data_IF_174131144348
#
_entry.id   IF_174131144348
#
_cell.length_a   1.000
_cell.length_b   1.000
_cell.length_c   1.000
_cell.angle_alpha   90.00
_cell.angle_beta   90.00
_cell.angle_gamma   90.00
#
_symmetry.space_group_name_H-M   'P 1'
#
loop_
_entity.id
_entity.type
_entity.pdbx_description
1 polymer ?
#
# COMPACT_ATOMS: atom_id res chain seq x y z
N UNK A 1 -24.48 2.35 -81.25
CA UNK A 1 -24.51 1.52 -80.32
C UNK A 1 -23.38 2.37 -79.32
N UNK A 2 -23.91 2.90 -77.60
CA UNK A 2 -23.85 3.62 -76.58
C UNK A 2 -22.72 2.54 -75.70
N UNK A 3 -21.62 3.11 -75.66
CA UNK A 3 -20.90 2.52 -74.66
C UNK A 3 -21.01 2.94 -73.10
N UNK A 4 -21.11 1.94 -72.23
CA UNK A 4 -21.74 2.03 -71.04
C UNK A 4 -20.58 1.95 -69.78
N UNK A 5 -20.10 3.44 -69.08
CA UNK A 5 -18.91 3.97 -68.85
C UNK A 5 -19.53 2.89 -67.10
N UNK A 6 -18.45 2.32 -66.78
CA UNK A 6 -18.63 1.83 -65.27
C UNK A 6 -18.06 2.89 -64.45
N UNK A 7 -18.83 3.66 -63.37
CA UNK A 7 -18.34 4.31 -62.35
C UNK A 7 -18.26 3.69 -61.05
N UNK A 8 -16.82 3.04 -60.89
CA UNK A 8 -16.69 2.39 -60.00
C UNK A 8 -16.55 3.63 -58.46
N UNK A 9 -17.35 3.33 -57.67
CA UNK A 9 -17.47 4.14 -56.86
C UNK A 9 -17.02 3.46 -55.39
N UNK A 10 -15.41 3.88 -55.13
CA UNK A 10 -14.32 3.96 -53.82
C UNK A 10 -14.90 4.12 -53.05
N UNK A 11 -15.59 3.65 -51.59
CA UNK A 11 -16.25 3.85 -50.52
C UNK A 11 -15.00 3.95 -49.83
N UNK A 12 -14.18 5.39 -49.47
CA UNK A 12 -13.26 5.32 -48.46
C UNK A 12 -13.76 5.02 -47.06
N UNK A 13 -13.39 4.40 -46.56
CA UNK A 13 -14.05 4.22 -44.64
C UNK A 13 -13.08 4.60 -43.94
N UNK A 14 -13.09 6.13 -43.36
CA UNK A 14 -12.41 6.42 -42.80
C UNK A 14 -12.78 5.87 -41.28
N UNK A 15 -11.40 5.15 -40.73
CA UNK A 15 -11.41 4.56 -39.60
C UNK A 15 -11.15 6.22 -38.85
N UNK A 16 -12.26 6.28 -37.96
CA UNK A 16 -12.17 7.20 -36.62
C UNK A 16 -11.18 6.80 -35.77
N UNK A 17 -9.99 6.69 -35.13
CA UNK A 17 -9.56 6.41 -34.25
C UNK A 17 -10.57 6.50 -32.53
N UNK A 18 -10.80 5.33 -31.82
CA UNK A 18 -11.42 5.68 -31.08
C UNK A 18 -10.58 6.17 -29.66
N UNK A 19 -11.71 7.20 -29.60
CA UNK A 19 -10.90 8.05 -28.39
C UNK A 19 -10.75 7.23 -26.77
N UNK A 20 -9.88 7.00 -26.75
CA UNK A 20 -10.32 5.51 -25.20
C UNK A 20 -10.11 6.87 -24.02
N UNK A 21 -11.39 6.75 -23.78
CA UNK A 21 -11.32 7.50 -22.60
C UNK A 21 -10.46 7.06 -21.69
N UNK A 22 -9.14 7.77 -21.20
CA UNK A 22 -8.97 7.99 -20.37
C UNK A 22 -9.73 8.48 -18.87
N UNK A 23 -10.09 7.52 -18.52
CA UNK A 23 -10.84 8.14 -17.47
C UNK A 23 -9.57 8.72 -16.33
N UNK A 24 -10.16 10.28 -16.05
CA UNK A 24 -9.29 11.17 -15.46
C UNK A 24 -8.55 10.10 -14.13
N UNK A 25 -7.37 10.07 -13.72
CA UNK A 25 -6.82 9.31 -12.42
C UNK A 25 -7.39 10.45 -11.17
N UNK A 26 -8.11 10.91 -11.42
CA UNK A 26 -8.83 12.21 -10.32
C UNK A 26 -9.90 11.79 -9.59
N UNK A 27 -10.90 10.91 -10.78
CA UNK A 27 -12.08 10.56 -9.60
C UNK A 27 -12.21 9.52 -9.01
N UNK A 28 -12.33 9.96 -7.42
CA UNK A 28 -12.82 8.40 -6.38
C UNK A 28 -13.64 7.65 -7.19
N UNK A 29 -13.23 6.10 -6.80
CA UNK A 29 -14.14 5.25 -7.26
C UNK A 29 -15.22 4.91 -5.94
N UNK A 30 -16.45 4.66 -6.15
CA UNK A 30 -17.27 4.42 -4.93
C UNK A 30 -16.74 3.14 -3.92
N UNK A 31 -16.37 3.66 -2.82
CA UNK A 31 -16.40 2.48 -2.04
C UNK A 31 -14.79 2.17 -1.32
N UNK A 32 -14.43 3.00 -2.51
CA UNK A 32 -12.42 3.10 -2.43
C UNK A 32 -12.18 4.89 -1.11
N UNK A 33 -11.34 4.62 -0.65
CA UNK A 33 -10.69 6.11 -0.80
C UNK A 33 -8.68 5.96 -1.01
N UNK A 34 -8.01 7.15 -1.86
CA UNK A 34 -7.70 7.06 -2.10
C UNK A 34 -6.42 7.68 -1.19
N UNK A 35 -5.01 7.24 -1.22
CA UNK A 35 -4.24 7.93 0.37
C UNK A 35 -2.64 8.18 -0.29
N UNK A 36 -2.61 9.10 -0.33
CA UNK A 36 -0.49 9.40 -0.73
C UNK A 36 0.03 9.07 0.45
N UNK A 37 1.08 8.47 -0.28
CA UNK A 37 2.13 7.45 0.64
C UNK A 37 2.99 8.92 0.19
N UNK A 38 3.71 10.09 0.72
CA UNK A 38 5.23 10.76 0.16
C UNK A 38 6.24 10.01 0.63
N UNK A 39 7.20 9.30 -0.05
CA UNK A 39 8.70 9.21 0.44
C UNK A 39 9.44 10.07 0.15
N UNK A 40 10.95 9.65 0.51
CA UNK A 40 11.90 10.13 -0.20
C UNK A 40 11.96 10.00 -1.12
N UNK A 41 11.94 9.00 -1.81
CA UNK A 41 12.13 8.44 -3.35
C UNK A 41 11.26 8.54 -3.94
N UNK A 42 10.01 9.19 -4.04
CA UNK A 42 8.62 9.45 -4.42
C UNK A 42 7.35 8.83 -3.70
N UNK A 43 6.21 9.33 -4.53
CA UNK A 43 5.08 8.94 -4.07
C UNK A 43 4.05 7.45 -4.36
N UNK A 44 3.38 7.62 -3.30
CA UNK A 44 3.11 6.07 -3.05
C UNK A 44 1.23 6.14 -3.37
N UNK A 45 0.40 6.11 -4.70
CA UNK A 45 -1.16 6.56 -4.34
C UNK A 45 -1.53 4.43 -4.14
N UNK A 46 -2.27 4.69 -3.06
CA UNK A 46 -2.92 3.26 -2.82
C UNK A 46 -4.64 3.71 -2.03
N UNK A 47 -5.46 2.97 -3.51
CA UNK A 47 -7.01 2.59 -2.82
C UNK A 47 -6.97 2.10 -2.15
N UNK A 48 -7.76 1.97 -0.90
CA UNK A 48 -8.55 1.47 0.25
C UNK A 48 -9.72 0.89 0.04
N UNK A 49 -10.05 -0.53 0.07
CA UNK A 49 -11.25 -0.99 -0.14
C UNK A 49 -12.13 -0.84 0.86
N UNK A 50 -12.86 -0.28 1.24
CA UNK A 50 -13.91 0.20 2.59
C UNK A 50 -15.14 -0.83 2.81
N UNK A 51 -15.47 -1.44 1.23
CA UNK A 51 -16.56 -1.93 1.29
C UNK A 51 -15.80 -3.62 1.85
N UNK A 52 -14.73 -4.29 0.94
CA UNK A 52 -14.86 -5.72 1.70
C UNK A 52 -14.12 -5.52 2.73
N UNK A 53 -12.94 -4.55 3.02
CA UNK A 53 -12.10 -4.94 4.44
C UNK A 53 -12.11 -3.46 5.53
N UNK A 54 -13.47 -3.01 5.95
CA UNK A 54 -14.17 -1.76 6.53
C UNK A 54 -13.22 -1.31 7.80
N UNK A 55 -13.30 -2.60 8.55
CA UNK A 55 -12.29 -2.34 9.62
C UNK A 55 -10.67 -1.84 9.25
N UNK A 56 -10.01 -2.90 8.70
CA UNK A 56 -8.67 -2.58 8.45
C UNK A 56 -8.54 -1.25 7.70
N UNK A 57 -9.33 -0.63 6.59
CA UNK A 57 -9.46 0.60 5.82
C UNK A 57 -9.84 1.66 6.95
N UNK A 58 -10.36 1.25 7.78
CA UNK A 58 -10.95 2.43 8.54
C UNK A 58 -9.37 2.48 9.64
N UNK A 59 -8.72 1.77 10.40
CA UNK A 59 -7.27 1.45 10.98
C UNK A 59 -6.44 2.13 10.01
N UNK A 60 -5.91 1.65 9.02
CA UNK A 60 -5.39 2.47 8.32
C UNK A 60 -5.68 4.40 7.98
N UNK A 61 -6.78 4.49 7.46
CA UNK A 61 -7.45 5.82 7.78
C UNK A 61 -7.23 6.90 8.76
N UNK A 62 -6.99 5.51 9.96
CA UNK A 62 -7.04 6.39 11.19
C UNK A 62 -4.97 7.18 11.40
N UNK A 63 -4.52 6.17 11.19
CA UNK A 63 -3.21 6.58 11.32
C UNK A 63 -2.34 7.62 10.95
N UNK A 64 -3.44 7.56 8.97
CA UNK A 64 -3.05 9.13 8.25
C UNK A 64 -3.43 10.03 8.58
N UNK A 65 -4.96 9.71 9.20
CA UNK A 65 -5.58 11.24 9.53
C UNK A 65 -4.80 11.98 10.84
N UNK A 66 -4.57 11.37 11.65
CA UNK A 66 -3.30 11.47 12.78
C UNK A 66 -2.09 12.16 12.67
N UNK A 67 -1.65 11.53 11.24
CA UNK A 67 -0.37 11.90 11.04
C UNK A 67 0.59 10.67 11.80
N UNK A 68 0.24 10.00 12.00
CA UNK A 68 1.02 8.46 13.16
C UNK A 68 1.74 8.14 12.09
N UNK A 69 1.66 7.84 10.72
CA UNK A 69 2.88 7.43 9.65
C UNK A 69 3.60 8.23 9.64
N UNK A 70 3.48 9.75 9.80
CA UNK A 70 4.42 10.49 9.26
C UNK A 70 5.80 10.67 9.67
N UNK A 71 7.11 10.56 9.03
CA UNK A 71 8.19 10.93 9.61
C UNK A 71 8.49 9.20 10.02
N UNK A 72 7.58 7.77 9.79
CA UNK A 72 8.32 6.48 9.75
C UNK A 72 9.00 6.30 8.74
N UNK A 73 9.06 5.01 8.51
CA UNK A 73 10.18 4.32 7.34
C UNK A 73 9.14 3.02 6.79
N UNK A 74 9.79 2.49 5.70
CA UNK A 74 10.05 1.38 4.71
C UNK A 74 11.36 1.04 5.68
N UNK A 75 11.39 0.09 6.31
CA UNK A 75 12.16 -0.87 7.39
C UNK A 75 12.60 -2.19 6.34
N UNK A 76 11.95 -2.45 5.93
CA UNK A 76 11.60 -4.25 5.27
C UNK A 76 11.81 -4.19 3.80
N UNK A 77 12.45 -4.75 3.36
CA UNK A 77 12.12 -5.31 1.91
C UNK A 77 12.32 -6.80 1.52
N UNK A 78 11.50 -7.37 1.34
CA UNK A 78 11.82 -9.22 1.75
C UNK A 78 11.61 -9.11 0.07
N UNK A 79 12.59 -9.89 -0.54
CA UNK A 79 12.67 -10.22 -1.85
C UNK A 79 12.47 -11.84 -1.84
N UNK A 80 11.79 -12.31 -3.10
CA UNK A 80 12.23 -13.81 -3.14
C UNK A 80 13.26 -14.20 -3.49
N UNK A 81 13.68 -15.54 -3.45
CA UNK A 81 14.68 -16.14 -3.62
C UNK A 81 14.78 -16.25 -5.05
N UNK A 82 13.93 -16.98 -5.34
CA UNK A 82 13.64 -17.27 -6.98
C UNK A 82 13.86 -16.29 -7.87
N UNK A 83 13.36 -14.91 -8.05
CA UNK A 83 13.27 -13.74 -8.78
C UNK A 83 13.14 -12.86 -7.72
N UNK A 84 14.31 -12.28 -7.58
CA UNK A 84 14.64 -10.99 -6.62
C UNK A 84 13.70 -9.53 -7.16
N UNK A 85 12.95 -9.30 -8.17
CA UNK A 85 12.48 -8.55 -8.83
C UNK A 85 10.96 -8.71 -8.07
N UNK A 86 10.46 -9.48 -7.12
CA UNK A 86 9.14 -9.95 -6.55
C UNK A 86 9.57 -9.98 -5.29
N UNK A 87 8.48 -9.88 -4.29
CA UNK A 87 9.16 -9.33 -2.83
C UNK A 87 7.30 -8.51 -2.58
N UNK A 88 8.33 -8.21 -1.33
CA UNK A 88 7.01 -7.31 -0.43
C UNK A 88 7.84 -6.17 -0.08
N UNK A 89 7.29 -4.92 0.47
CA UNK A 89 8.08 -3.70 1.02
C UNK A 89 7.45 -4.02 2.51
N UNK A 90 8.10 -3.30 3.35
CA UNK A 90 6.95 -3.31 4.70
C UNK A 90 7.96 -1.88 5.52
N UNK A 91 6.59 -1.02 6.14
CA UNK A 91 6.98 -0.12 6.68
C UNK A 91 6.00 0.24 7.76
N UNK A 92 5.75 1.37 8.32
CA UNK A 92 4.87 2.00 9.18
C UNK A 92 5.67 2.36 10.71
N UNK A 93 5.43 2.00 12.04
CA UNK A 93 5.30 2.55 13.18
C UNK A 93 6.68 1.83 13.53
N UNK A 94 7.36 0.43 13.13
CA UNK A 94 7.59 -0.12 13.62
C UNK A 94 7.50 -0.87 14.83
N UNK A 95 8.55 -0.61 15.61
CA UNK A 95 8.38 -0.97 17.36
C UNK A 95 8.12 0.48 17.84
N UNK A 96 7.57 1.36 17.33
CA UNK A 96 7.52 3.01 18.08
C UNK A 96 5.83 3.00 18.63
N UNK A 97 5.31 2.32 19.89
CA UNK A 97 4.51 2.09 20.55
C UNK A 97 3.50 3.55 20.96
N UNK A 98 4.55 4.60 20.97
CA UNK A 98 3.73 5.75 21.17
C UNK A 98 2.99 6.30 19.95
N UNK A 99 3.17 5.74 18.95
CA UNK A 99 2.70 5.65 17.23
C UNK A 99 0.98 4.78 17.76
N UNK A 100 1.08 3.67 18.24
CA UNK A 100 -0.06 2.92 18.45
C UNK A 100 -1.42 3.12 18.33
N UNK A 101 -2.02 2.75 17.72
CA UNK A 101 -3.54 2.81 18.19
C UNK A 101 -4.28 1.55 18.73
N UNK A 102 -5.20 0.85 18.91
CA UNK A 102 -5.20 -0.11 19.49
C UNK A 102 -5.25 -1.51 18.34
N UNK A 103 -5.04 -2.52 18.35
CA UNK A 103 -5.25 -3.30 17.41
C UNK A 103 -6.51 -3.43 16.56
N UNK A 104 -6.32 -3.80 15.69
CA UNK A 104 -7.87 -4.10 14.64
C UNK A 104 -7.98 -5.40 13.95
N UNK A 105 -9.43 -5.88 14.48
CA UNK A 105 -9.68 -7.27 14.37
C UNK A 105 -9.25 -7.34 12.57
N UNK A 106 -8.92 -8.84 13.12
CA UNK A 106 -8.46 -9.50 11.67
C UNK A 106 -9.82 -9.72 10.68
N UNK A 107 -9.61 -9.38 9.04
CA UNK A 107 -10.46 -9.02 8.21
C UNK A 107 -9.41 -10.09 6.75
N UNK A 108 -9.56 -11.26 7.34
CA UNK A 108 -9.27 -12.50 6.48
C UNK A 108 -9.67 -12.10 5.09
N UNK A 109 -8.85 -12.46 4.10
CA UNK A 109 -8.96 -12.67 2.65
C UNK A 109 -10.01 -13.34 2.36
N UNK A 110 -10.68 -14.30 3.27
CA UNK A 110 -11.01 -15.60 2.88
C UNK A 110 -12.77 -15.08 3.03
N UNK A 111 -12.57 -13.63 4.18
CA UNK A 111 -14.00 -12.88 3.99
C UNK A 111 -14.20 -12.16 3.04
N UNK A 112 -12.74 -11.25 2.72
CA UNK A 112 -12.95 -10.27 2.64
C UNK A 112 -12.83 -10.58 0.46
N UNK A 113 -12.34 -11.01 0.27
CA UNK A 113 -12.50 -11.81 -1.35
C UNK A 113 -10.50 -10.82 -1.95
N UNK A 114 -9.99 -10.28 -1.05
CA UNK A 114 -8.95 -9.52 -1.43
C UNK A 114 -7.85 -10.40 -1.23
N UNK A 115 -7.08 -10.72 -2.43
CA UNK A 115 -6.43 -11.83 -2.44
C UNK A 115 -4.84 -10.64 -2.34
N UNK A 116 -3.40 -11.60 -2.19
CA UNK A 116 -2.47 -10.75 -2.04
C UNK A 116 -1.82 -10.94 -4.09
N UNK A 117 -2.54 -9.93 -4.81
CA UNK A 117 -1.88 -10.17 -6.36
C UNK A 117 -0.88 -9.01 -6.21
N UNK A 118 -0.27 -9.28 -7.52
CA UNK A 118 0.72 -7.50 -7.41
C UNK A 118 0.23 -6.58 -6.82
N UNK A 119 0.95 -5.82 -6.31
CA UNK A 119 0.63 -4.33 -5.92
C UNK A 119 -0.68 -4.09 -4.59
N UNK A 120 -0.40 -5.08 -4.13
CA UNK A 120 -1.48 -5.26 -2.95
C UNK A 120 -1.04 -5.03 -1.09
N UNK A 121 -1.90 -4.35 -0.83
CA UNK A 121 -1.84 -3.44 0.40
C UNK A 121 -2.44 -3.87 1.49
N UNK A 122 -1.51 -4.30 2.41
CA UNK A 122 -1.96 -5.56 3.73
C UNK A 122 -1.02 -5.26 4.43
N UNK A 123 -2.11 -5.63 5.57
CA UNK A 123 -1.71 -5.42 7.36
C UNK A 123 -0.37 -6.39 7.33
N UNK A 124 0.77 -5.69 8.10
CA UNK A 124 1.31 -6.88 8.98
C UNK A 124 1.55 -6.54 10.18
N UNK A 125 1.37 -8.08 10.72
CA UNK A 125 0.95 -8.08 12.06
C UNK A 125 1.99 -9.48 12.52
N UNK A 126 2.34 -9.44 14.43
CA UNK A 126 2.83 -10.70 15.14
C UNK A 126 1.92 -11.83 14.34
N UNK A 127 2.22 -12.58 15.03
CA UNK A 127 1.63 -14.31 14.77
C UNK A 127 0.22 -14.41 15.52
N UNK A 128 -0.16 -13.37 16.42
CA UNK A 128 -1.59 -13.91 17.22
C UNK A 128 -2.62 -12.94 15.88
N UNK A 129 -3.81 -13.33 16.00
CA UNK A 129 -5.02 -13.13 15.72
C UNK A 129 -5.26 -11.65 15.84
N UNK A 130 -5.94 -10.58 15.24
CA UNK A 130 -6.32 -9.30 15.93
C UNK A 130 -5.05 -8.68 16.60
N UNK A 131 -3.98 -8.61 16.01
CA UNK A 131 -2.62 -8.13 16.39
C UNK A 131 -2.50 -6.77 15.81
N UNK A 132 -2.77 -6.94 14.65
CA UNK A 132 -2.41 -5.77 13.17
C UNK A 132 -2.52 -4.27 14.12
N UNK A 133 -1.90 -3.07 13.84
CA UNK A 133 -2.12 -1.65 14.33
C UNK A 133 -1.51 -0.99 13.28
N UNK A 134 -0.32 -0.30 13.04
CA UNK A 134 0.29 0.50 12.37
C UNK A 134 1.79 0.08 11.42
N UNK A 135 1.74 -1.28 11.07
CA UNK A 135 2.57 -1.52 9.78
C UNK A 135 1.73 -2.51 9.09
N UNK A 136 2.37 -2.10 7.86
CA UNK A 136 2.07 -2.51 6.86
C UNK A 136 2.84 -3.07 5.64
N UNK A 137 2.51 -3.82 4.54
CA UNK A 137 3.04 -4.07 3.97
C UNK A 137 2.77 -4.08 1.98
N UNK A 138 3.29 -3.62 1.33
CA UNK A 138 3.17 -3.94 -0.41
C UNK A 138 3.41 -5.01 -0.89
N UNK A 139 2.85 -5.60 -1.46
CA UNK A 139 3.73 -6.67 -2.17
C UNK A 139 4.12 -6.28 -3.47
N UNK A 140 4.93 -7.09 -4.82
CA UNK A 140 5.53 -6.83 -5.55
C UNK A 140 5.29 -8.21 -6.64
N UNK A 141 4.23 -8.58 -7.08
CA UNK A 141 4.03 -9.92 -7.89
C UNK A 141 3.35 -10.62 -6.97
N UNK A 142 2.41 -11.38 -7.19
CA UNK A 142 1.68 -12.10 -6.50
C UNK A 142 1.88 -12.61 -5.18
N UNK A 143 1.54 -13.38 -4.24
CA UNK A 143 1.96 -13.98 -3.17
C UNK A 143 0.77 -14.44 -2.36
N UNK A 144 0.22 -15.49 -2.93
CA UNK A 144 -0.83 -16.41 -2.58
C UNK A 144 -0.59 -17.13 -1.34
N UNK A 145 0.49 -17.40 -0.80
CA UNK A 145 0.62 -17.92 0.17
C UNK A 145 0.73 -16.58 1.64
N UNK A 146 0.27 -15.65 1.55
CA UNK A 146 -0.38 -15.06 2.38
C UNK A 146 -1.62 -14.71 2.76
N UNK A 147 -2.56 -15.15 1.51
CA UNK A 147 -4.13 -15.17 1.75
C UNK A 147 -4.46 -16.19 3.35
N UNK A 148 -5.45 -16.22 3.36
CA UNK A 148 -6.15 -17.52 4.18
C UNK A 148 -6.17 -18.97 3.47
N UNK A 149 -5.74 -19.70 4.56
CA UNK A 149 -6.10 -20.91 3.31
C UNK A 149 -5.81 -21.97 4.00
N UNK A 150 -7.27 -22.86 4.64
CA UNK A 150 -6.49 -24.10 5.39
C UNK A 150 -6.43 -23.58 7.25
N UNK A 151 -5.75 -24.15 8.18
CA UNK A 151 -5.70 -23.51 9.54
C UNK A 151 -5.43 -21.90 9.43
N UNK A 152 -4.54 -21.47 8.49
CA UNK A 152 -3.93 -20.00 8.23
C UNK A 152 -4.63 -19.22 7.79
N UNK A 153 -4.68 -18.16 9.21
CA UNK A 153 -5.72 -17.02 8.57
C UNK A 153 -5.18 -15.85 8.09
N UNK A 154 -4.00 -15.90 7.66
CA UNK A 154 -3.67 -15.01 6.48
C UNK A 154 -3.22 -13.52 7.14
N UNK A 155 -2.82 -12.81 6.19
CA UNK A 155 -2.80 -11.31 6.74
C UNK A 155 -4.42 -10.25 5.90
N UNK A 156 -4.61 -9.49 6.77
CA UNK A 156 -5.46 -8.57 5.65
C UNK A 156 -5.22 -7.63 5.17
N UNK A 157 -5.52 -8.48 3.45
CA UNK A 157 -5.26 -7.39 2.35
C UNK A 157 -6.36 -6.11 1.99
N UNK A 158 -6.11 -5.18 2.38
CA UNK A 158 -6.90 -4.25 2.49
C UNK A 158 -7.50 -3.19 1.55
N UNK A 159 -6.38 -2.98 0.22
CA UNK A 159 -6.13 -1.95 -1.09
C UNK A 159 -5.48 -2.65 -2.00
N UNK A 160 -5.05 -1.49 -2.44
CA UNK A 160 -4.14 -2.10 -3.58
C UNK A 160 -3.20 -0.37 -3.98
N UNK A 161 -2.25 -0.25 -4.91
CA UNK A 161 -1.30 0.69 -5.32
C UNK A 161 -1.89 0.87 -6.76
N UNK A 162 -2.28 1.81 -6.88
CA UNK A 162 -2.76 2.87 -8.02
C UNK A 162 -2.23 3.64 -8.88
N UNK A 163 -1.21 4.38 -8.41
CA UNK A 163 0.14 4.69 -8.96
C UNK A 163 1.37 5.06 -8.05
N UNK A 164 2.54 5.15 -8.63
CA UNK A 164 4.10 4.64 -8.08
C UNK A 164 4.53 3.34 -7.74
N UNK A 165 3.96 2.62 -8.39
CA UNK A 165 4.77 1.14 -8.16
C UNK A 165 5.91 0.99 -8.72
N UNK A 166 6.37 2.02 -9.67
CA UNK A 166 8.10 2.10 -9.87
C UNK A 166 8.75 2.87 -8.54
N UNK A 167 7.91 3.89 -7.54
CA UNK A 167 8.68 3.70 -6.10
C UNK A 167 8.93 2.79 -5.22
N UNK A 168 7.66 2.01 -5.61
CA UNK A 168 7.39 0.41 -4.73
C UNK A 168 8.77 -0.62 -5.25
N UNK A 169 9.08 -0.59 -6.40
CA UNK A 169 10.28 -1.70 -6.60
C UNK A 169 11.35 -0.97 -6.38
N UNK A 170 11.42 0.78 -6.60
CA UNK A 170 12.73 1.40 -6.37
C UNK A 170 13.16 0.51 -4.95
N UNK A 171 12.26 0.97 -3.87
CA UNK A 171 12.41 0.27 -2.45
C UNK A 171 12.63 -0.81 -2.25
N UNK A 172 11.98 -2.19 -3.09
CA UNK A 172 12.62 -3.50 -2.57
C UNK A 172 13.87 -3.32 -3.08
N UNK A 173 14.17 -2.53 -4.34
CA UNK A 173 15.72 -3.24 -5.45
C UNK A 173 16.92 -2.70 -4.16
N UNK A 174 16.64 -1.53 -2.67
CA UNK A 174 17.53 -0.88 -1.98
C UNK A 174 18.38 -2.15 -1.52
N UNK A 175 19.29 -1.73 -0.63
CA UNK A 175 20.57 -2.69 -0.03
C UNK A 175 19.68 -3.38 0.98
N UNK A 176 19.98 -4.30 1.29
CA UNK A 176 19.50 -5.23 2.39
C UNK A 176 21.01 -5.69 3.61
N UNK A 177 20.46 -5.86 4.98
CA UNK A 177 21.46 -5.91 5.74
C UNK A 177 20.91 -7.31 6.61
N UNK A 178 21.78 -7.45 7.51
CA UNK A 178 21.42 -9.11 8.22
C UNK A 178 20.44 -8.20 9.21
N UNK A 179 19.38 -8.73 9.09
CA UNK A 179 18.25 -8.64 10.02
C UNK A 179 18.16 -9.87 11.32
N UNK A 180 17.85 -9.65 12.43
CA UNK A 180 17.44 -11.03 13.39
C UNK A 180 16.10 -11.17 13.29
N UNK A 181 16.18 -12.88 13.54
CA UNK A 181 14.85 -13.57 13.16
C UNK A 181 14.35 -13.62 12.15
N UNK A 182 12.93 -14.31 12.12
CA UNK A 182 12.29 -13.89 10.62
C UNK A 182 12.52 -12.79 9.29
N UNK A 183 13.09 -11.72 9.89
CA UNK A 183 13.51 -10.29 8.89
C UNK A 183 15.32 -10.79 8.85
N UNK A 184 15.88 -11.76 8.80
CA UNK A 184 17.27 -12.02 8.17
C UNK A 184 17.44 -11.43 7.21
N UNK A 185 18.17 -10.72 6.73
CA UNK A 185 18.34 -10.65 5.37
C UNK A 185 17.77 -9.71 4.33
N UNK A 186 16.89 -9.01 5.55
CA UNK A 186 15.88 -8.26 4.68
C UNK A 186 15.17 -7.30 5.18
N UNK A 187 16.49 -6.40 5.88
CA UNK A 187 16.22 -5.14 6.59
C UNK A 187 16.59 -4.04 5.62
N UNK A 188 16.14 -3.25 5.24
CA UNK A 188 16.66 -1.79 4.70
C UNK A 188 18.27 -1.56 5.42
N UNK A 189 19.07 -1.35 4.34
CA UNK A 189 20.49 -0.56 4.74
C UNK A 189 20.07 0.78 5.66
N UNK A 190 19.71 1.50 4.78
CA UNK A 190 19.22 2.61 5.10
C UNK A 190 17.61 2.87 4.54
N UNK A 191 17.19 2.67 5.10
CA UNK A 191 15.47 2.79 5.65
C UNK A 191 15.32 4.05 4.52
N UNK A 192 14.32 4.12 3.96
CA UNK A 192 13.15 5.15 3.27
C UNK A 192 12.27 5.63 4.33
N UNK A 193 12.32 6.96 4.14
CA UNK A 193 11.63 7.77 5.34
C UNK A 193 10.23 7.80 4.25
N UNK A 194 9.31 7.47 5.41
CA UNK A 194 7.81 8.27 4.34
C UNK A 194 7.58 9.48 5.09
N UNK A 195 7.53 10.52 4.69
CA UNK A 195 7.66 11.91 4.68
C UNK A 195 6.03 12.72 5.49
N UNK A 196 5.16 11.54 4.72
CA UNK A 196 3.56 12.51 5.26
C UNK A 196 2.93 11.20 4.68
N UNK A 197 2.13 10.64 4.85
CA UNK A 197 0.57 9.78 4.91
C UNK A 197 -0.67 10.43 4.72
N UNK A 198 -1.58 11.53 3.55
CA UNK A 198 -2.40 11.71 3.64
C UNK A 198 -3.44 11.16 3.03
N UNK A 199 -4.87 11.51 3.18
CA UNK A 199 -6.09 11.14 2.59
C UNK A 199 -5.67 12.23 1.15
N UNK A 200 -6.62 11.38 0.06
CA UNK A 200 -6.76 12.35 -1.37
C UNK A 200 -8.06 12.25 -1.55
N UNK A 201 -9.31 11.30 -0.55
CA UNK A 201 -10.65 11.79 -1.39
C UNK A 201 -11.21 11.69 0.33
N UNK A 202 -12.22 12.83 0.59
CA UNK A 202 -12.64 13.06 1.56
C UNK A 202 -12.22 13.71 2.74
N UNK A 203 -12.68 13.85 3.91
CA UNK A 203 -12.14 14.64 5.05
C UNK A 203 -11.42 14.28 5.72
N UNK A 204 -9.80 14.58 6.25
CA UNK A 204 -9.75 13.27 7.05
C UNK A 204 -10.71 13.72 8.86
N UNK A 205 -10.21 13.09 9.17
CA UNK A 205 -10.86 12.62 10.50
C UNK A 205 -9.94 12.50 11.91
N UNK A 206 -9.63 12.70 12.29
CA UNK A 206 -8.37 12.47 13.49
C UNK A 206 -9.30 12.43 14.81
N UNK A 207 -8.12 10.92 14.93
CA UNK A 207 -9.22 10.48 16.63
C UNK A 207 -9.39 11.07 17.86
N UNK A 208 -8.76 12.30 17.60
CA UNK A 208 -8.49 13.09 18.85
C UNK A 208 -7.42 12.20 19.99
N UNK A 209 -6.69 11.42 20.03
CA UNK A 209 -6.13 10.97 20.63
C UNK A 209 -4.83 11.57 20.74
N UNK A 210 -4.29 11.57 22.04
CA UNK A 210 -2.80 12.12 22.57
C UNK A 210 -1.55 11.59 21.43
N UNK A 211 -0.57 12.62 20.76
CA UNK A 211 0.34 12.04 20.27
C UNK A 211 1.94 12.07 20.77
N UNK A 212 1.91 10.73 21.30
CA UNK A 212 3.22 10.98 22.44
C UNK A 212 4.21 11.14 21.42
N UNK A 213 4.40 10.48 20.07
CA UNK A 213 6.15 11.32 19.59
C UNK A 213 5.99 12.54 19.18
N UNK A 214 5.12 13.29 19.06
CA UNK A 214 5.34 14.81 19.34
C UNK A 214 5.90 15.48 20.52
N UNK A 215 5.89 14.66 21.66
CA UNK A 215 6.74 15.14 22.85
C UNK A 215 7.64 14.90 22.79
N UNK A 216 8.94 15.81 22.98
CA UNK A 216 10.18 15.26 22.88
C UNK A 216 10.73 14.69 24.38
N UNK A 217 11.41 13.92 24.33
CA UNK A 217 12.23 12.98 25.15
C UNK A 217 12.74 13.82 26.10
N UNK A 218 12.48 13.37 27.59
CA UNK A 218 13.21 14.35 28.32
C UNK A 218 14.56 13.93 28.39
N UNK A 219 15.74 14.53 28.36
CA UNK A 219 16.99 14.02 27.97
C UNK A 219 17.59 13.26 29.27
N UNK A 220 18.15 12.50 29.03
CA UNK A 220 18.79 11.43 30.44
C UNK A 220 19.14 12.31 31.19
N UNK A 221 18.86 12.40 32.52
CA UNK A 221 20.00 13.23 33.67
C UNK A 221 21.14 12.34 33.43
N UNK A 222 22.48 13.62 33.68
CA UNK A 222 23.51 12.83 33.80
C UNK A 222 23.82 11.85 35.04
N UNK A 223 24.22 10.49 34.60
CA UNK A 223 24.68 9.54 35.86
C UNK A 223 25.63 10.10 36.56
N UNK A 224 25.34 10.37 37.95
CA UNK A 224 26.47 11.11 38.95
C UNK A 224 27.18 10.15 39.02
#
# INVERSE_FOLDING_TARGET
>A
MPSVACRLAVFLFALLPGLANAQPANRPTPGYTRVAIDTSVGTIIVALDQRRAPLTSANFLAYADDQRLDGTVFYRAARRKSDPKFGLIQGGIDTDLRRALPPVRHEPTSQTGIRHLDATLSMARPDRPNSASGNFFITVGPTPRMDAQGSSIGYAAFGHVVAGMDVVRRILAVPQQVGTGPMRGQMIVKPITIRHVRRLDGKARPTGKVKPWLIPRAKPRPKK
#
